data_IF_389494590812
#
_entry.id   IF_389494590812
#
_cell.length_a   1.000
_cell.length_b   1.000
_cell.length_c   1.000
_cell.angle_alpha   90.00
_cell.angle_beta   90.00
_cell.angle_gamma   90.00
#
_symmetry.space_group_name_H-M   'P 1'
#
loop_
_entity.id
_entity.type
_entity.pdbx_description
1 polymer ?
#
# COMPACT_ATOMS: atom_id res chain seq x y z
N UNK A 1 21.70 -24.73 52.00
CA UNK A 1 21.01 -23.90 51.23
C UNK A 1 20.67 -24.26 50.04
N UNK A 2 18.95 -24.94 50.17
CA UNK A 2 18.32 -24.98 48.61
C UNK A 2 17.59 -24.14 47.76
N UNK A 3 18.68 -23.18 47.13
CA UNK A 3 18.20 -22.54 45.91
C UNK A 3 16.91 -22.40 44.77
N UNK A 4 16.02 -21.87 45.22
CA UNK A 4 14.80 -22.14 44.53
C UNK A 4 14.78 -21.30 43.44
N UNK A 5 15.16 -21.72 42.24
CA UNK A 5 14.33 -21.29 41.05
C UNK A 5 13.12 -20.51 40.44
N UNK A 6 13.36 -19.48 40.36
CA UNK A 6 11.90 -18.74 39.85
C UNK A 6 10.90 -19.10 38.97
N UNK A 7 10.20 -19.56 39.42
CA UNK A 7 8.35 -20.05 38.04
C UNK A 7 8.80 -19.12 37.47
N UNK A 8 9.04 -19.08 35.95
CA UNK A 8 8.78 -18.63 34.69
C UNK A 8 7.30 -18.68 34.57
N UNK A 9 6.84 -17.42 34.55
CA UNK A 9 5.49 -16.87 33.66
C UNK A 9 4.71 -17.73 33.08
N UNK A 10 3.38 -18.40 32.86
CA UNK A 10 2.98 -18.96 32.09
C UNK A 10 3.13 -18.59 30.35
N UNK A 11 3.36 -18.72 29.44
CA UNK A 11 3.64 -18.36 28.54
C UNK A 11 1.71 -18.46 27.91
N UNK A 12 1.16 -17.39 27.66
CA UNK A 12 -0.15 -16.95 27.20
C UNK A 12 -0.29 -17.81 25.79
N UNK A 13 -0.94 -18.77 25.92
CA UNK A 13 -1.61 -19.63 24.65
C UNK A 13 -2.24 -18.37 23.78
N UNK A 14 -2.41 -18.72 22.44
CA UNK A 14 -2.70 -18.06 21.24
C UNK A 14 -4.35 -17.69 21.29
N UNK A 15 -4.39 -16.23 21.09
CA UNK A 15 -5.55 -15.12 21.27
C UNK A 15 -6.67 -15.79 20.44
N UNK A 16 -8.04 -16.28 20.60
CA UNK A 16 -8.99 -16.11 19.26
C UNK A 16 -9.45 -14.42 19.18
N UNK A 17 -9.29 -13.84 20.22
CA UNK A 17 -9.77 -12.40 20.39
C UNK A 17 -8.39 -11.26 20.08
N UNK A 18 -8.76 -10.55 18.93
CA UNK A 18 -7.65 -9.69 19.01
C UNK A 18 -8.10 -8.30 19.36
N UNK A 19 -7.45 -7.70 20.52
CA UNK A 19 -7.57 -6.16 20.91
C UNK A 19 -6.70 -5.46 19.62
N UNK A 20 -7.11 -3.84 19.52
CA UNK A 20 -6.49 -3.01 19.60
C UNK A 20 -4.55 -2.95 19.33
N UNK A 21 -4.15 -3.45 20.26
CA UNK A 21 -2.88 -3.11 20.39
C UNK A 21 -1.50 -4.30 20.03
N UNK A 22 -2.65 -4.93 20.13
CA UNK A 22 -2.46 -6.48 19.76
C UNK A 22 -2.04 -6.22 18.14
N UNK A 23 -3.04 -5.90 17.16
CA UNK A 23 -3.58 -5.86 15.59
C UNK A 23 -2.09 -4.51 15.55
N UNK A 24 -1.99 -3.70 16.47
CA UNK A 24 -1.24 -2.31 16.02
C UNK A 24 -0.07 -3.31 15.66
N UNK A 25 0.64 -3.67 16.94
CA UNK A 25 2.20 -4.33 17.02
C UNK A 25 2.44 -5.63 15.54
N UNK A 26 1.72 -6.38 15.45
CA UNK A 26 1.00 -6.66 13.79
C UNK A 26 1.46 -6.04 12.75
N UNK A 27 0.37 -5.10 12.63
CA UNK A 27 0.84 -3.77 11.33
C UNK A 27 1.75 -3.47 11.43
N UNK A 28 2.66 -2.89 12.25
CA UNK A 28 3.89 -2.68 12.77
C UNK A 28 4.84 -3.37 11.97
N UNK A 29 5.02 -4.43 11.93
CA UNK A 29 5.74 -5.76 11.69
C UNK A 29 5.85 -6.01 10.19
N UNK A 30 4.34 -6.18 9.75
CA UNK A 30 3.97 -6.42 8.52
C UNK A 30 4.63 -5.24 7.68
N UNK A 31 4.34 -3.37 8.14
CA UNK A 31 4.45 -2.25 7.24
C UNK A 31 6.30 -2.50 7.12
N UNK A 32 6.79 -3.03 8.09
CA UNK A 32 8.69 -2.77 8.64
C UNK A 32 9.31 -3.91 7.40
N UNK A 33 8.14 -4.86 7.56
CA UNK A 33 8.77 -5.61 6.73
C UNK A 33 8.69 -5.80 4.79
N UNK A 34 8.35 -4.30 4.15
CA UNK A 34 7.83 -4.09 3.17
C UNK A 34 8.84 -3.45 2.70
N UNK A 35 9.56 -3.50 1.51
CA UNK A 35 11.25 -2.56 1.11
C UNK A 35 10.31 -1.38 0.20
N UNK A 36 8.87 -0.90 -0.17
CA UNK A 36 8.65 -0.21 -0.93
C UNK A 36 7.49 0.69 -0.20
N UNK A 37 7.64 2.16 -0.39
CA UNK A 37 6.92 2.99 0.60
C UNK A 37 5.57 3.01 0.31
N UNK A 38 5.33 2.75 -1.66
CA UNK A 38 4.20 2.90 -1.95
C UNK A 38 3.00 1.76 -1.63
N UNK A 39 3.89 0.51 -1.84
CA UNK A 39 3.41 -0.57 -0.90
C UNK A 39 3.05 -0.22 0.28
N UNK A 40 4.03 0.24 1.56
CA UNK A 40 3.78 0.25 2.93
C UNK A 40 2.02 1.30 3.10
N UNK A 41 2.56 2.36 2.33
CA UNK A 41 1.38 3.18 2.20
C UNK A 41 -0.44 2.64 1.93
N UNK A 42 -0.34 1.63 0.75
CA UNK A 42 -1.49 0.90 0.35
C UNK A 42 -2.08 -0.09 1.43
N UNK A 43 -1.10 -0.72 1.82
CA UNK A 43 -1.45 -1.92 3.21
C UNK A 43 -1.53 -1.31 4.22
N UNK A 44 -0.76 -0.03 4.89
CA UNK A 44 -0.95 0.73 6.31
C UNK A 44 -2.50 1.18 6.12
N UNK A 45 -3.00 1.29 5.08
CA UNK A 45 -4.25 1.97 4.68
C UNK A 45 -5.44 1.11 5.06
N UNK A 46 -5.15 -0.02 4.32
CA UNK A 46 -5.89 -1.24 4.12
C UNK A 46 -6.47 -2.25 5.33
N UNK A 47 -4.97 -2.29 6.35
CA UNK A 47 -5.29 -2.99 7.43
C UNK A 47 -5.96 -1.75 8.31
N UNK A 48 -5.76 -0.11 8.59
CA UNK A 48 -6.56 0.57 9.44
C UNK A 48 -7.71 0.47 9.22
N UNK A 49 -8.14 0.19 7.49
CA UNK A 49 -10.06 -0.07 7.66
C UNK A 49 -10.52 -0.71 7.85
N UNK A 50 -9.56 -1.99 7.92
CA UNK A 50 -9.93 -3.38 8.67
C UNK A 50 -9.85 -3.46 10.17
N UNK A 51 -8.64 -2.71 10.74
CA UNK A 51 -8.95 -2.96 11.90
C UNK A 51 -10.20 -1.56 12.89
N UNK A 52 -10.31 -0.77 12.19
CA UNK A 52 -11.62 0.21 12.60
C UNK A 52 -12.66 -0.45 12.72
N UNK A 53 -12.79 -1.47 11.17
CA UNK A 53 -14.07 -2.15 10.77
C UNK A 53 -14.23 -3.53 11.47
N UNK A 54 -13.02 -3.98 12.47
CA UNK A 54 -12.87 -5.31 13.32
C UNK A 54 -12.89 -4.76 14.95
N UNK A 55 -12.56 -3.92 15.33
CA UNK A 55 -12.92 -3.67 16.44
C UNK A 55 -14.07 -2.45 16.83
N UNK A 56 -14.79 -2.24 15.81
CA UNK A 56 -16.37 -1.51 15.54
C UNK A 56 -17.03 -2.85 16.08
N UNK A 57 -17.11 -4.14 16.12
CA UNK A 57 -17.90 -5.22 16.75
C UNK A 57 -16.71 -5.46 17.46
N UNK A 58 -16.74 -5.51 18.61
CA UNK A 58 -16.04 -6.01 19.60
C UNK A 58 -16.80 -7.63 20.06
N UNK A 59 -15.87 -8.44 20.17
CA UNK A 59 -16.06 -9.85 20.75
C UNK A 59 -16.15 -11.23 19.21
N UNK A 60 -15.85 -10.91 18.13
CA UNK A 60 -15.80 -11.80 17.00
C UNK A 60 -14.33 -12.22 17.09
N UNK A 61 -13.74 -13.45 17.16
CA UNK A 61 -12.61 -13.66 16.92
C UNK A 61 -12.07 -13.51 15.25
N UNK A 62 -10.67 -13.75 15.24
CA UNK A 62 -10.24 -13.12 14.04
C UNK A 62 -10.26 -14.65 13.39
N UNK A 63 -10.99 -14.78 12.36
CA UNK A 63 -11.03 -16.44 11.93
C UNK A 63 -11.56 -15.63 9.79
N UNK A 64 -11.56 -16.77 9.88
CA UNK A 64 -12.43 -17.04 7.83
C UNK A 64 -13.43 -16.36 7.85
N UNK A 65 -13.95 -16.80 8.96
CA UNK A 65 -15.58 -16.23 8.74
C UNK A 65 -15.50 -14.45 8.93
N UNK A 66 -14.99 -13.78 10.33
CA UNK A 66 -14.96 -12.68 9.62
C UNK A 66 -14.30 -12.02 8.60
N UNK A 67 -13.36 -12.48 8.26
CA UNK A 67 -12.49 -12.08 6.75
C UNK A 67 -13.48 -11.95 5.95
N UNK A 68 -14.57 -13.15 5.92
CA UNK A 68 -15.96 -13.05 4.53
C UNK A 68 -16.73 -12.07 4.97
N UNK A 69 -17.31 -11.83 6.16
CA UNK A 69 -17.93 -10.55 5.87
C UNK A 69 -17.48 -9.41 6.06
N UNK A 70 -15.63 -8.90 6.67
CA UNK A 70 -15.27 -8.11 5.42
C UNK A 70 -15.45 -8.02 4.24
N UNK A 71 -15.37 -9.56 3.56
CA UNK A 71 -15.10 -9.06 2.17
C UNK A 71 -16.66 -8.79 1.98
N UNK A 72 -17.40 -9.43 2.56
CA UNK A 72 -18.98 -9.10 1.67
C UNK A 72 -19.51 -7.15 2.42
N UNK A 73 -18.60 -6.73 3.23
CA UNK A 73 -18.92 -5.32 3.51
C UNK A 73 -18.19 -4.38 2.39
N UNK A 74 -16.70 -5.04 2.18
CA UNK A 74 -16.07 -4.55 0.68
C UNK A 74 -16.85 -4.53 -0.20
N UNK A 75 -17.14 -5.52 -0.98
CA UNK A 75 -18.42 -5.47 -1.91
C UNK A 75 -19.67 -4.73 -1.67
N UNK A 76 -20.39 -4.03 -0.63
CA UNK A 76 -21.37 -3.72 -0.82
C UNK A 76 -20.60 -1.66 -0.64
N UNK A 77 -19.85 -1.67 -0.72
CA UNK A 77 -19.04 -0.37 -0.47
C UNK A 77 -18.78 -0.28 -1.97
N UNK A 78 -19.33 -1.31 -3.14
CA UNK A 78 -18.83 -0.90 -4.40
C UNK A 78 -17.23 -0.44 -4.72
N UNK A 79 -16.61 -1.45 -4.30
CA UNK A 79 -15.06 -1.25 -4.53
C UNK A 79 -14.83 -2.26 -5.81
N UNK A 80 -13.59 -1.83 -6.72
CA UNK A 80 -13.39 -2.68 -7.23
C UNK A 80 -12.77 -3.72 -6.70
N UNK A 81 -12.92 -4.74 -7.61
CA UNK A 81 -12.10 -6.20 -7.20
C UNK A 81 -10.71 -6.14 -6.83
N UNK A 82 -9.93 -5.40 -7.38
CA UNK A 82 -8.59 -4.86 -8.03
C UNK A 82 -8.18 -4.63 -5.96
N UNK A 83 -8.90 -3.46 -5.53
CA UNK A 83 -9.21 -2.94 -4.09
C UNK A 83 -9.19 -3.97 -3.47
N UNK A 84 -10.59 -4.66 -3.49
CA UNK A 84 -10.83 -5.57 -2.41
C UNK A 84 -9.96 -6.97 -2.17
N UNK A 85 -9.12 -7.62 -3.30
CA UNK A 85 -8.05 -8.07 -3.39
C UNK A 85 -6.95 -7.92 -2.88
N UNK A 86 -6.62 -6.46 -3.18
CA UNK A 86 -5.57 -5.78 -2.01
C UNK A 86 -5.65 -5.65 -1.05
N UNK A 87 -6.91 -5.62 -0.45
CA UNK A 87 -7.26 -5.27 0.93
C UNK A 87 -7.38 -6.81 1.86
N UNK A 88 -7.74 -7.68 1.07
CA UNK A 88 -7.88 -8.99 1.68
C UNK A 88 -6.45 -9.57 1.64
N UNK A 89 -5.19 -9.25 0.89
CA UNK A 89 -4.12 -9.55 0.89
C UNK A 89 -3.28 -8.78 2.37
N UNK A 90 -3.73 -7.71 2.48
CA UNK A 90 -3.16 -7.04 4.01
C UNK A 90 -3.63 -7.48 4.79
N UNK A 91 -4.57 -7.83 5.23
CA UNK A 91 -5.53 -8.81 6.03
C UNK A 91 -5.18 -10.01 6.16
N UNK A 92 -4.62 -10.89 5.42
CA UNK A 92 -3.65 -12.01 5.33
C UNK A 92 -2.95 -12.03 6.13
N UNK A 93 -1.81 -11.22 5.75
CA UNK A 93 -0.71 -11.14 5.77
C UNK A 93 -0.45 -10.32 7.32
N UNK A 94 -1.64 -9.82 7.82
CA UNK A 94 -1.60 -8.93 9.05
C UNK A 94 -2.02 -10.30 10.11
N UNK A 95 -2.84 -11.34 9.43
CA UNK A 95 -3.38 -12.89 10.19
C UNK A 95 -1.80 -13.17 10.98
N UNK A 96 -0.77 -14.07 9.39
CA UNK A 96 0.12 -14.37 9.82
C UNK A 96 1.19 -13.76 10.38
N UNK A 97 1.40 -12.56 10.30
CA UNK A 97 2.37 -12.00 11.40
C UNK A 97 1.50 -11.79 12.80
N UNK A 98 0.37 -11.96 12.67
CA UNK A 98 -0.23 -12.41 14.64
C UNK A 98 0.06 -13.71 14.91
N UNK A 99 0.14 -14.46 13.89
CA UNK A 99 0.30 -16.34 14.26
C UNK A 99 1.47 -16.40 14.06
N UNK A 100 2.73 -15.56 13.95
CA UNK A 100 4.15 -15.63 13.72
C UNK A 100 4.58 -14.69 15.11
N UNK A 101 3.78 -13.84 15.58
CA UNK A 101 4.06 -13.64 16.90
C UNK A 101 3.48 -14.44 18.35
N UNK A 102 2.80 -15.37 17.53
CA UNK A 102 2.44 -16.03 18.73
C UNK A 102 1.05 -15.55 19.50
N UNK A 103 0.32 -14.61 18.91
CA UNK A 103 -0.87 -14.14 19.34
C UNK A 103 -2.15 -14.32 18.59
N UNK A 104 -2.16 -15.41 17.67
CA UNK A 104 -2.98 -15.70 16.33
C UNK A 104 -3.07 -17.39 16.72
N UNK A 105 -3.80 -18.53 16.91
CA UNK A 105 -3.09 -19.69 16.02
C UNK A 105 -3.15 -20.10 14.65
N UNK A 106 -1.71 -20.64 13.97
CA UNK A 106 -1.57 -21.03 12.83
C UNK A 106 -2.33 -21.52 11.98
N UNK A 107 -3.58 -22.52 12.68
CA UNK A 107 -5.04 -22.85 11.93
C UNK A 107 -5.74 -21.78 11.82
N UNK A 108 -6.04 -20.71 12.23
CA UNK A 108 -6.93 -19.91 11.97
C UNK A 108 -6.20 -18.49 10.92
N UNK A 109 -4.94 -18.57 10.80
CA UNK A 109 -4.43 -17.87 9.95
C UNK A 109 -4.72 -18.07 8.29
N UNK A 110 -4.25 -19.37 8.63
CA UNK A 110 -4.10 -20.51 7.27
C UNK A 110 -5.86 -20.94 6.93
N UNK A 111 -6.97 -20.62 7.95
CA UNK A 111 -7.82 -20.48 7.65
C UNK A 111 -8.07 -19.20 6.71
N UNK A 112 -8.26 -18.41 7.54
CA UNK A 112 -8.24 -16.49 6.86
C UNK A 112 -7.47 -16.62 5.37
N UNK A 113 -6.39 -17.66 5.12
CA UNK A 113 -5.40 -17.66 4.01
C UNK A 113 -6.58 -17.99 2.73
N UNK A 114 -7.19 -18.99 3.30
CA UNK A 114 -8.11 -19.57 2.10
C UNK A 114 -9.64 -18.49 1.47
N UNK A 115 -9.80 -17.46 2.40
CA UNK A 115 -11.12 -16.81 1.83
C UNK A 115 -10.44 -16.53 0.06
N UNK A 116 -11.10 -16.81 -0.75
CA UNK A 116 -11.16 -16.46 -2.24
C UNK A 116 -11.37 -14.94 -2.59
N UNK A 117 -10.14 -14.19 -3.14
CA UNK A 117 -10.45 -12.83 -3.74
C UNK A 117 -12.15 -12.92 -4.27
N UNK A 118 -12.33 -11.30 -4.64
CA UNK A 118 -13.61 -11.13 -5.44
C UNK A 118 -12.96 -11.22 -7.11
N UNK A 119 -13.55 -11.43 -7.66
CA UNK A 119 -13.38 -12.08 -9.23
C UNK A 119 -13.46 -10.93 -9.40
N UNK A 120 -12.37 -10.39 -10.84
CA UNK A 120 -12.63 -9.58 -11.48
C UNK A 120 -13.65 -10.07 -13.21
N UNK A 121 -13.91 -9.25 -12.92
CA UNK A 121 -15.06 -9.64 -14.17
C UNK A 121 -14.89 -8.46 -14.96
N UNK A 122 -14.79 -8.90 -16.33
CA UNK A 122 -14.33 -8.42 -17.83
C UNK A 122 -13.15 -8.38 -18.11
N UNK A 123 -13.09 -8.16 -19.67
CA UNK A 123 -11.43 -7.73 -19.87
C UNK A 123 -11.35 -6.10 -19.96
N UNK A 124 -10.53 -5.90 -18.85
CA UNK A 124 -9.73 -4.78 -18.87
C UNK A 124 -9.45 -4.08 -20.13
N UNK A 125 -10.15 -3.42 -21.03
CA UNK A 125 -9.62 -2.98 -22.26
C UNK A 125 -8.87 -1.94 -21.74
N UNK A 126 -7.24 -2.08 -21.98
CA UNK A 126 -6.36 -1.32 -21.32
C UNK A 126 -6.95 0.11 -22.53
N UNK A 127 -6.93 1.35 -21.40
CA UNK A 127 -7.19 2.86 -22.31
C UNK A 127 -5.60 3.33 -22.79
N UNK A 128 -5.44 2.52 -24.04
CA UNK A 128 -4.42 2.62 -25.14
C UNK A 128 -4.72 3.54 -26.18
N UNK A 129 -4.22 4.52 -26.22
CA UNK A 129 -4.63 5.45 -27.36
C UNK A 129 -3.93 4.50 -28.70
N UNK A 130 -4.70 5.28 -29.93
CA UNK A 130 -4.84 4.36 -31.02
C UNK A 130 -3.34 5.52 -31.99
N UNK A 131 -2.84 4.91 -32.40
CA UNK A 131 -1.57 5.45 -33.40
C UNK A 131 -2.61 7.59 -34.09
N UNK A 132 -3.72 7.00 -34.12
CA UNK A 132 -3.87 8.13 -34.66
C UNK A 132 -4.41 9.61 -33.28
N UNK A 133 -5.09 9.13 -32.47
CA UNK A 133 -4.79 9.52 -30.98
C UNK A 133 -3.12 10.00 -30.44
N UNK A 134 -2.63 9.08 -30.67
CA UNK A 134 -1.03 9.79 -30.02
C UNK A 134 -0.86 10.46 -31.05
N UNK A 135 -1.05 10.57 -32.48
CA UNK A 135 -0.72 11.73 -33.24
C UNK A 135 -1.32 13.31 -32.69
N UNK A 136 -2.72 12.55 -32.78
CA UNK A 136 -3.52 14.08 -32.61
C UNK A 136 -2.72 14.92 -30.79
N UNK A 137 -3.01 13.78 -30.25
CA UNK A 137 -2.79 14.50 -28.93
C UNK A 137 -0.65 15.03 -29.06
N UNK A 138 0.09 14.42 -30.41
CA UNK A 138 1.18 15.83 -30.41
C UNK A 138 0.92 16.34 -30.84
N UNK A 139 0.14 16.66 -31.75
CA UNK A 139 -0.26 18.37 -32.15
C UNK A 139 -1.03 19.23 -31.28
N UNK A 140 -1.66 18.49 -30.39
CA UNK A 140 -2.58 19.93 -29.27
C UNK A 140 -1.48 20.70 -28.72
N UNK A 141 -0.52 20.78 -28.27
CA UNK A 141 0.16 21.82 -27.92
C UNK A 141 0.51 22.74 -29.00
N UNK A 142 0.45 24.12 -28.70
CA UNK A 142 0.78 25.03 -29.82
C UNK A 142 2.22 25.35 -29.68
N UNK A 143 2.89 24.98 -31.06
CA UNK A 143 4.03 25.04 -31.44
C UNK A 143 4.91 26.48 -30.91
N UNK A 144 4.09 26.94 -31.27
CA UNK A 144 4.49 28.88 -31.61
C UNK A 144 5.34 29.15 -30.13
N UNK A 145 4.93 28.57 -29.03
CA UNK A 145 5.36 29.13 -27.56
C UNK A 145 6.11 28.23 -27.02
N UNK A 146 6.62 28.52 -26.32
CA UNK A 146 8.20 27.87 -25.50
C UNK A 146 7.46 26.74 -24.75
N UNK A 147 6.34 27.18 -24.23
CA UNK A 147 5.65 26.40 -23.48
C UNK A 147 4.95 24.79 -24.04
N UNK A 148 4.74 25.39 -25.43
CA UNK A 148 3.88 24.38 -26.18
C UNK A 148 5.01 23.25 -26.73
N UNK A 149 6.34 23.99 -27.11
CA UNK A 149 7.10 23.31 -27.60
C UNK A 149 7.78 22.39 -26.54
N UNK A 150 8.00 22.61 -25.49
CA UNK A 150 7.80 21.82 -23.94
C UNK A 150 6.96 20.50 -23.72
N UNK A 151 5.85 21.17 -24.13
CA UNK A 151 4.99 20.19 -23.38
C UNK A 151 4.47 19.34 -24.65
N UNK A 152 5.15 19.55 -25.96
CA UNK A 152 5.08 18.19 -26.98
C UNK A 152 5.98 17.76 -26.68
N UNK A 153 7.20 18.24 -25.98
CA UNK A 153 8.75 17.35 -26.27
C UNK A 153 8.83 16.10 -24.94
N UNK A 154 7.39 16.78 -24.03
CA UNK A 154 7.58 15.83 -22.68
C UNK A 154 6.43 14.84 -23.23
N UNK A 155 4.67 15.07 -24.17
CA UNK A 155 4.55 13.64 -24.91
C UNK A 155 5.26 13.04 -25.54
N UNK A 156 6.13 13.51 -26.38
CA UNK A 156 6.96 12.63 -27.21
C UNK A 156 8.07 11.83 -26.41
N UNK A 157 8.48 12.01 -25.32
CA UNK A 157 8.73 11.11 -24.71
C UNK A 157 7.85 9.89 -23.82
N UNK A 158 6.85 10.32 -23.67
CA UNK A 158 6.24 9.91 -22.38
C UNK A 158 5.45 8.45 -23.71
N UNK A 159 5.05 9.24 -24.83
CA UNK A 159 4.44 8.04 -25.67
C UNK A 159 5.62 7.44 -26.55
N UNK A 160 6.46 7.84 -26.46
CA UNK A 160 8.12 6.69 -27.53
C UNK A 160 8.66 6.32 -26.26
N UNK A 161 8.77 6.05 -24.67
CA UNK A 161 9.19 5.39 -23.98
C UNK A 161 8.52 4.98 -22.81
N UNK A 162 6.99 5.18 -23.24
CA UNK A 162 6.25 4.21 -22.15
C UNK A 162 6.20 4.76 -20.76
N UNK A 163 6.95 5.63 -20.45
CA UNK A 163 7.44 6.22 -19.61
C UNK A 163 6.44 6.63 -18.27
N UNK A 164 5.92 6.18 -17.24
CA UNK A 164 4.93 6.32 -16.12
C UNK A 164 5.43 7.52 -15.59
N UNK A 165 4.16 8.28 -15.18
CA UNK A 165 4.61 9.17 -14.60
C UNK A 165 5.57 9.53 -13.18
N UNK A 166 5.25 8.65 -12.70
CA UNK A 166 6.40 8.68 -11.11
C UNK A 166 7.93 8.52 -11.45
N UNK A 167 8.33 7.87 -13.01
CA UNK A 167 9.38 7.62 -13.17
C UNK A 167 10.15 9.04 -14.26
N UNK A 168 9.52 10.12 -14.24
CA UNK A 168 9.53 11.50 -14.40
C UNK A 168 10.28 12.41 -13.40
N UNK A 169 11.72 12.50 -13.42
CA UNK A 169 12.20 13.32 -12.69
C UNK A 169 11.49 14.87 -12.54
N UNK A 170 11.15 15.00 -11.47
CA UNK A 170 10.05 16.13 -10.88
C UNK A 170 11.27 17.04 -10.67
N UNK A 171 11.83 17.79 -11.99
CA UNK A 171 12.88 19.56 -11.76
C UNK A 171 12.32 19.86 -11.29
N UNK A 172 12.22 20.32 -9.54
CA UNK A 172 12.23 21.05 -8.55
C UNK A 172 13.67 22.02 -9.31
N UNK A 173 13.36 23.06 -9.77
CA UNK A 173 14.61 23.94 -10.20
C UNK A 173 15.62 24.37 -8.71
N UNK A 174 16.45 23.75 -8.97
CA UNK A 174 17.82 23.99 -7.87
C UNK A 174 17.81 25.39 -8.12
N UNK A 175 16.85 26.68 -7.66
CA UNK A 175 17.50 27.82 -7.51
C UNK A 175 18.92 27.61 -6.54
N UNK A 176 20.01 27.95 -7.44
CA UNK A 176 21.27 27.68 -7.07
C UNK A 176 21.53 29.30 -6.85
N UNK A 177 21.03 29.76 -5.47
CA UNK A 177 21.58 31.01 -4.59
C UNK A 177 23.26 31.10 -4.93
N UNK A 178 23.21 31.67 -5.95
CA UNK A 178 24.95 32.44 -5.72
C UNK A 178 24.92 33.12 -4.94
N UNK A 179 25.79 32.78 -3.56
CA UNK A 179 26.48 33.32 -3.15
C UNK A 179 27.48 34.54 -3.46
N UNK A 180 27.10 35.80 -4.10
CA UNK A 180 28.09 36.46 -4.13
C UNK A 180 29.58 36.72 -3.10
N UNK A 181 30.51 36.25 -3.14
CA UNK A 181 31.96 36.39 -2.50
C UNK A 181 32.31 37.24 -3.21
N UNK A 182 32.28 38.75 -2.17
CA UNK A 182 33.09 39.74 -2.51
C UNK A 182 34.12 39.26 -1.66
N UNK A 183 35.14 39.35 -2.98
CA UNK A 183 36.91 38.67 -2.68
C UNK A 183 37.32 40.52 -2.44
N UNK A 184 37.70 41.03 -1.37
CA UNK A 184 38.71 42.01 -1.05
C UNK A 184 40.32 41.43 -1.42
N UNK A 185 40.47 42.19 -2.48
CA UNK A 185 42.16 42.16 -2.05
C UNK A 185 42.44 43.68 -2.16
N UNK A 186 43.22 43.32 -0.68
CA UNK A 186 44.19 44.86 -0.84
C UNK A 186 45.71 43.99 -1.02
N UNK A 187 46.75 45.23 -1.38
CA UNK A 187 47.57 44.99 -1.39
C UNK A 187 48.73 44.02 -0.63
#
# INVERSE_FOLDING_TARGET
>A
MRTVKPKGSPKKGPKTVLRLPDLDHAKRTVLDSLGSPDSARAYAFAMNDFIAWYCSEPRLAFSKHVVLRYRIELESRHLSASTINLRLAAVRRLAFEAADSGLLSPELAAGIQRVKGAKKLGVRLGNWLTVDQCKSLLRAPDEQTLKGRRDRAILAILLGCGLRRARWPSSRSATSSSGRTTGLWSI
#
